data_IF_456504332280
#
_entry.id   IF_456504332280
#
_cell.length_a   1.000
_cell.length_b   1.000
_cell.length_c   1.000
_cell.angle_alpha   90.00
_cell.angle_beta   90.00
_cell.angle_gamma   90.00
#
_symmetry.space_group_name_H-M   'P 1'
#
loop_
_entity.id
_entity.type
_entity.pdbx_description
1 polymer ?
#
# COMPACT_ATOMS: atom_id res chain seq x y z
N UNK A 1 2.44 -12.12 -8.03
CA UNK A 1 1.08 -11.59 -7.72
C UNK A 1 0.62 -10.24 -7.05
N UNK A 2 1.25 -10.23 -6.31
CA UNK A 2 0.57 -9.13 -4.98
C UNK A 2 1.16 -7.73 -5.29
N UNK A 3 1.95 -7.29 -6.40
CA UNK A 3 2.06 -6.04 -6.82
C UNK A 3 1.29 -5.67 -7.98
N UNK A 4 1.29 -6.62 -8.92
CA UNK A 4 0.09 -6.65 -9.88
C UNK A 4 -1.15 -6.67 -8.90
N UNK A 5 -2.13 -7.09 -8.34
CA UNK A 5 -3.12 -7.29 -8.32
C UNK A 5 -3.49 -6.25 -7.35
N UNK A 6 -2.73 -5.91 -5.82
CA UNK A 6 -3.15 -4.62 -5.28
C UNK A 6 -2.64 -3.72 -4.86
N UNK A 7 -1.70 -3.49 -6.04
CA UNK A 7 -1.09 -1.97 -6.53
C UNK A 7 -1.30 -1.81 -8.02
N UNK A 8 -0.48 -2.51 -8.99
CA UNK A 8 -0.96 -2.49 -10.37
C UNK A 8 -2.42 -2.02 -10.59
N UNK A 9 -3.26 -3.02 -10.48
CA UNK A 9 -4.35 -2.93 -11.12
C UNK A 9 -5.25 -1.59 -10.24
N UNK A 10 -5.02 -1.67 -9.08
CA UNK A 10 -5.62 -0.59 -7.98
C UNK A 10 -5.23 1.01 -8.61
N UNK A 11 -3.63 1.39 -8.80
CA UNK A 11 -3.22 2.26 -9.46
C UNK A 11 -4.16 2.87 -10.89
N UNK A 12 -4.03 1.90 -11.59
CA UNK A 12 -4.45 1.57 -12.93
C UNK A 12 -5.91 1.70 -12.73
N UNK A 13 -6.93 1.49 -12.10
CA UNK A 13 -8.17 2.00 -12.14
C UNK A 13 -8.63 3.60 -12.52
N UNK A 14 -8.49 4.26 -14.12
CA UNK A 14 -8.96 5.61 -14.36
C UNK A 14 -10.74 5.25 -15.26
N UNK A 15 -10.93 5.76 -14.94
CA UNK A 15 -11.81 6.87 -15.93
C UNK A 15 -11.97 6.09 -17.64
N UNK A 16 -11.10 7.47 -17.43
CA UNK A 16 -10.45 7.88 -18.98
C UNK A 16 -9.08 6.83 -19.63
N UNK A 17 -9.39 5.50 -20.19
CA UNK A 17 -7.98 4.28 -20.11
C UNK A 17 -7.81 4.89 -21.54
N UNK A 18 -6.52 4.99 -22.13
CA UNK A 18 -6.23 5.04 -23.26
C UNK A 18 -6.10 3.47 -23.91
N UNK A 19 -5.71 3.86 -25.09
CA UNK A 19 -5.57 2.68 -25.88
C UNK A 19 -4.17 2.43 -25.29
N UNK A 20 -2.89 2.60 -25.15
CA UNK A 20 -1.74 2.55 -24.79
C UNK A 20 -1.61 1.56 -23.02
N UNK A 21 -2.85 2.10 -22.47
CA UNK A 21 -2.92 1.56 -21.01
C UNK A 21 -3.42 0.32 -21.10
N UNK A 22 -4.33 0.39 -22.25
CA UNK A 22 -5.04 -1.28 -22.28
C UNK A 22 -4.02 -2.21 -22.97
N UNK A 23 -3.25 -2.05 -23.69
CA UNK A 23 -1.94 -2.51 -24.17
C UNK A 23 -0.81 -2.99 -23.08
N UNK A 24 -0.73 -2.00 -22.11
CA UNK A 24 0.18 -2.07 -21.25
C UNK A 24 -0.36 -2.86 -19.99
N UNK A 25 -1.98 -3.12 -19.95
CA UNK A 25 -2.54 -3.78 -19.65
C UNK A 25 -2.30 -5.31 -19.47
N UNK A 26 -2.98 -5.50 -20.91
CA UNK A 26 -3.19 -6.64 -21.59
C UNK A 26 -1.83 -7.16 -21.54
N UNK A 27 -0.73 -6.49 -22.16
CA UNK A 27 0.85 -7.24 -22.38
C UNK A 27 1.28 -7.65 -20.42
N UNK A 28 1.02 -7.22 -19.67
CA UNK A 28 1.17 -7.39 -17.67
C UNK A 28 0.42 -8.38 -17.42
N UNK A 29 -0.83 -8.85 -17.94
CA UNK A 29 -1.47 -9.72 -17.69
C UNK A 29 -0.85 -11.20 -18.56
N UNK A 30 -0.89 -11.17 -19.49
CA UNK A 30 -0.30 -12.28 -20.77
C UNK A 30 0.55 -12.43 -20.16
N UNK A 31 1.78 -11.75 -20.09
CA UNK A 31 3.02 -11.99 -19.02
C UNK A 31 2.68 -13.20 -17.82
N UNK A 32 1.88 -12.68 -16.92
CA UNK A 32 1.18 -12.77 -15.57
C UNK A 32 1.09 -14.49 -16.05
N UNK A 33 -0.06 -14.77 -16.95
CA UNK A 33 -0.17 -15.79 -17.06
C UNK A 33 0.52 -17.01 -17.44
N UNK A 34 1.79 -16.58 -18.40
CA UNK A 34 2.80 -17.22 -18.74
C UNK A 34 3.19 -17.94 -17.45
N UNK A 35 4.06 -16.87 -16.74
CA UNK A 35 4.64 -17.17 -15.53
C UNK A 35 3.78 -18.34 -14.52
N UNK A 36 2.58 -18.21 -14.24
CA UNK A 36 1.37 -18.70 -13.83
C UNK A 36 1.44 -20.22 -14.04
N UNK A 37 1.16 -20.53 -15.31
CA UNK A 37 0.95 -21.67 -16.76
C UNK A 37 1.62 -22.29 -15.66
N UNK A 38 2.61 -23.17 -15.70
CA UNK A 38 3.65 -24.29 -14.61
C UNK A 38 2.72 -24.92 -13.47
N UNK A 39 2.46 -23.47 -12.94
CA UNK A 39 1.93 -23.36 -10.84
C UNK A 39 0.38 -23.95 -11.30
N UNK A 40 -0.49 -23.03 -12.42
CA UNK A 40 -2.17 -23.59 -12.38
C UNK A 40 -2.74 -23.95 -13.78
N UNK A 41 -2.45 -24.90 -14.72
CA UNK A 41 -2.46 -24.68 -15.82
C UNK A 41 -3.63 -24.69 -16.11
N UNK A 42 -4.79 -25.35 -15.82
CA UNK A 42 -6.06 -24.97 -16.24
C UNK A 42 -6.97 -23.49 -15.86
N UNK A 43 -6.50 -23.09 -15.25
CA UNK A 43 -6.79 -21.80 -14.72
C UNK A 43 -6.22 -20.85 -16.08
N UNK A 44 -5.14 -20.37 -16.05
CA UNK A 44 -4.62 -19.93 -16.66
C UNK A 44 -4.38 -20.39 -18.03
N UNK A 45 -4.55 -21.12 -18.59
CA UNK A 45 -5.50 -21.94 -19.94
C UNK A 45 -6.95 -21.12 -20.38
N UNK A 46 -8.13 -21.50 -19.26
CA UNK A 46 -9.33 -20.96 -19.40
C UNK A 46 -9.28 -19.25 -19.27
N UNK A 47 -8.29 -18.43 -18.69
CA UNK A 47 -8.53 -17.24 -18.67
C UNK A 47 -7.57 -16.67 -20.08
N UNK A 48 -6.62 -17.49 -20.98
CA UNK A 48 -6.06 -17.15 -21.68
C UNK A 48 -6.58 -17.20 -23.20
N UNK A 49 -8.00 -18.16 -23.30
CA UNK A 49 -9.17 -18.11 -24.38
C UNK A 49 -9.81 -16.94 -23.87
N UNK A 50 -9.89 -16.01 -23.11
CA UNK A 50 -10.75 -15.03 -23.08
C UNK A 50 -9.81 -13.93 -24.35
N UNK A 51 -8.07 -13.95 -24.12
CA UNK A 51 -7.55 -13.31 -25.37
C UNK A 51 -8.25 -13.04 -26.53
N UNK A 52 -8.99 -14.51 -27.03
CA UNK A 52 -8.80 -15.19 -28.34
C UNK A 52 -7.56 -15.61 -29.09
N UNK A 53 -6.43 -15.82 -28.37
CA UNK A 53 -5.28 -16.02 -29.49
C UNK A 53 -5.38 -17.42 -29.83
N UNK A 54 -4.79 -17.55 -31.27
CA UNK A 54 -4.53 -18.47 -31.80
C UNK A 54 -4.29 -19.59 -31.40
N UNK A 55 -3.50 -19.44 -30.68
CA UNK A 55 -2.67 -20.79 -29.63
C UNK A 55 -2.91 -20.87 -28.43
N UNK A 56 -2.76 -21.96 -27.64
CA UNK A 56 -3.30 -22.59 -26.52
C UNK A 56 -1.58 -21.61 -25.57
N UNK A 57 -2.18 -21.75 -24.42
CA UNK A 57 -1.33 -20.54 -23.46
C UNK A 57 0.11 -21.88 -23.52
N UNK A 58 -0.22 -23.24 -23.02
CA UNK A 58 0.52 -24.37 -23.43
C UNK A 58 1.75 -24.55 -24.57
N UNK A 59 1.61 -23.79 -25.21
CA UNK A 59 2.36 -23.49 -26.73
C UNK A 59 2.61 -22.38 -26.92
N UNK A 60 2.79 -21.54 -26.60
CA UNK A 60 3.12 -19.78 -26.66
C UNK A 60 4.39 -19.58 -26.10
N UNK A 61 4.79 -18.93 -26.15
CA UNK A 61 6.39 -18.42 -26.17
C UNK A 61 6.73 -18.13 -24.94
N UNK A 62 7.56 -18.32 -24.40
CA UNK A 62 8.15 -17.65 -22.50
C UNK A 62 8.19 -16.51 -22.78
N UNK A 63 7.64 -15.76 -22.00
CA UNK A 63 8.44 -14.33 -21.70
C UNK A 63 9.44 -13.88 -22.23
N UNK A 64 9.89 -12.59 -22.77
CA UNK A 64 11.77 -12.44 -23.15
C UNK A 64 11.43 -11.59 -21.53
N UNK A 65 12.75 -11.23 -21.46
CA UNK A 65 13.51 -10.09 -20.58
C UNK A 65 13.21 -8.66 -21.55
N UNK A 66 12.63 -7.84 -20.98
CA UNK A 66 13.01 -6.14 -21.63
C UNK A 66 14.04 -5.76 -21.56
N UNK A 67 14.78 -5.28 -22.76
CA UNK A 67 15.97 -4.99 -22.84
C UNK A 67 16.33 -3.58 -22.18
N UNK A 68 14.87 -2.83 -21.52
CA UNK A 68 15.52 -1.80 -21.06
C UNK A 68 15.09 -1.84 -19.40
N UNK A 69 15.56 -0.46 -18.89
CA UNK A 69 15.40 -0.57 -17.39
C UNK A 69 14.68 0.16 -17.09
N UNK A 70 13.37 0.77 -16.17
CA UNK A 70 12.61 1.41 -15.64
C UNK A 70 12.77 2.18 -14.28
N UNK A 71 14.25 1.94 -13.73
CA UNK A 71 14.88 2.10 -12.00
C UNK A 71 14.21 3.55 -11.70
N UNK A 72 14.51 4.03 -12.12
CA UNK A 72 13.47 6.00 -11.90
C UNK A 72 12.33 5.65 -11.55
N UNK A 73 11.29 5.17 -12.78
CA UNK A 73 10.63 4.53 -12.34
C UNK A 73 9.72 4.66 -11.49
N UNK A 74 9.97 3.15 -11.55
CA UNK A 74 10.18 1.84 -10.39
C UNK A 74 10.55 3.09 -8.35
N UNK A 75 11.82 3.62 -8.33
CA UNK A 75 11.73 4.26 -7.41
C UNK A 75 10.71 5.68 -6.78
N UNK A 76 10.79 5.87 -7.77
CA UNK A 76 9.08 6.76 -7.95
C UNK A 76 7.41 5.95 -7.63
N UNK A 77 7.25 5.29 -7.96
CA UNK A 77 5.92 4.21 -7.88
C UNK A 77 6.42 3.55 -6.39
N UNK A 78 7.82 2.92 -6.13
CA UNK A 78 7.77 2.62 -4.52
C UNK A 78 7.67 4.08 -3.21
N UNK A 79 8.02 5.08 -4.00
CA UNK A 79 7.61 5.99 -2.99
C UNK A 79 6.21 6.23 -2.91
N UNK A 80 5.56 6.64 -3.96
CA UNK A 80 4.04 6.73 -3.57
C UNK A 80 3.24 5.37 -3.16
N UNK A 81 3.96 4.08 -3.09
CA UNK A 81 3.78 2.97 -2.19
C UNK A 81 3.69 2.95 -0.93
N UNK A 82 4.74 3.92 -0.97
CA UNK A 82 5.18 3.56 0.90
C UNK A 82 4.29 5.34 1.52
N UNK A 83 4.42 5.69 0.89
CA UNK A 83 3.42 7.20 1.31
C UNK A 83 1.94 6.89 1.45
N UNK A 84 1.38 5.59 0.73
CA UNK A 84 -0.35 5.71 1.19
C UNK A 84 0.20 4.56 1.77
N UNK A 85 0.84 3.08 2.02
CA UNK A 85 0.94 2.42 3.36
C UNK A 85 1.32 2.91 4.39
N UNK A 86 1.93 4.09 4.28
CA UNK A 86 2.27 4.66 6.00
C UNK A 86 0.53 5.37 6.06
N UNK A 87 0.04 6.34 5.44
CA UNK A 87 -1.04 6.66 5.82
C UNK A 87 -2.22 5.73 6.48
N UNK A 88 -2.18 4.67 5.61
CA UNK A 88 -3.17 3.19 5.92
C UNK A 88 -2.67 2.89 7.35
N UNK A 89 -1.09 2.82 7.53
CA UNK A 89 -0.75 2.22 9.17
C UNK A 89 -0.97 3.13 9.96
N UNK A 90 -1.46 4.66 9.69
CA UNK A 90 -1.43 5.56 10.23
C UNK A 90 -3.15 5.99 10.74
N UNK A 91 -3.79 5.31 10.22
CA UNK A 91 -5.34 5.19 10.23
C UNK A 91 -5.67 4.17 10.81
N UNK A 92 -4.69 2.75 10.73
CA UNK A 92 -4.83 1.79 11.90
C UNK A 92 -4.51 1.94 13.19
N UNK A 93 -3.55 2.75 13.48
CA UNK A 93 -3.30 3.08 14.94
C UNK A 93 -3.88 4.04 15.52
N UNK A 94 -5.07 4.92 14.56
CA UNK A 94 -6.08 5.95 14.79
C UNK A 94 -7.18 4.95 15.07
N UNK A 95 -7.38 3.53 14.80
CA UNK A 95 -8.78 2.89 15.02
C UNK A 95 -9.80 3.55 13.87
N UNK A 96 -9.30 4.35 12.65
CA UNK A 96 -10.58 5.01 11.59
C UNK A 96 -10.70 3.83 11.00
N UNK A 97 -11.57 3.68 10.78
CA UNK A 97 -12.59 2.69 10.24
C UNK A 97 -12.93 3.04 8.56
N UNK A 98 -12.72 2.05 7.91
CA UNK A 98 -12.53 2.20 6.22
C UNK A 98 -13.74 2.94 5.59
N UNK A 99 -14.80 3.29 6.06
CA UNK A 99 -15.92 3.94 5.62
C UNK A 99 -15.78 5.31 6.18
N UNK A 100 -15.11 5.78 6.94
CA UNK A 100 -15.10 7.41 7.60
C UNK A 100 -13.32 7.65 6.73
N UNK A 101 -13.85 8.73 5.95
CA UNK A 101 -12.16 9.79 5.17
C UNK A 101 -12.08 11.06 6.15
N UNK A 102 -10.53 10.68 6.07
CA UNK A 102 -9.91 11.83 7.24
C UNK A 102 -8.87 12.52 6.22
N UNK A 103 -8.55 13.57 6.66
CA UNK A 103 -7.50 14.60 5.80
C UNK A 103 -6.52 14.05 6.59
N UNK A 104 -4.96 14.35 5.26
CA UNK A 104 -3.51 13.99 5.97
C UNK A 104 -2.70 15.18 5.38
N UNK A 105 -1.66 15.01 5.87
CA UNK A 105 -1.05 15.52 5.48
C UNK A 105 0.70 15.01 5.67
N UNK A 106 1.27 15.11 4.06
CA UNK A 106 2.70 14.98 3.81
C UNK A 106 3.26 16.08 3.90
N UNK A 107 4.82 15.97 4.36
CA UNK A 107 5.94 16.98 4.62
C UNK A 107 6.63 16.38 3.63
N UNK A 108 7.48 16.99 2.61
CA UNK A 108 8.66 16.60 2.30
C UNK A 108 9.35 17.69 1.12
N UNK A 109 10.33 17.98 1.37
CA UNK A 109 11.10 18.41 0.49
C UNK A 109 11.68 18.34 -0.90
N UNK A 110 11.95 16.93 -0.85
CA UNK A 110 12.64 16.51 -2.17
C UNK A 110 11.45 15.74 -3.05
N UNK A 111 10.17 15.44 -2.33
CA UNK A 111 8.84 14.67 -2.96
C UNK A 111 7.64 15.51 -3.23
N UNK A 112 7.70 16.60 -2.68
CA UNK A 112 6.57 17.21 -2.82
C UNK A 112 6.05 17.40 -4.01
N UNK A 113 6.81 17.68 -5.10
CA UNK A 113 6.34 17.49 -6.95
C UNK A 113 5.70 16.35 -7.26
N UNK A 114 6.59 15.09 -6.70
CA UNK A 114 6.01 13.95 -7.07
C UNK A 114 4.70 13.94 -6.22
N UNK A 115 4.58 13.80 -5.30
CA UNK A 115 3.39 13.79 -4.27
C UNK A 115 2.05 14.54 -4.99
N UNK A 116 2.15 16.29 -5.38
CA UNK A 116 1.34 17.00 -5.98
C UNK A 116 0.49 16.18 -7.25
N UNK A 117 1.73 15.65 -7.96
CA UNK A 117 1.42 15.45 -9.50
C UNK A 117 0.46 14.54 -8.95
N UNK A 118 0.84 13.22 -8.54
CA UNK A 118 0.00 12.12 -7.84
C UNK A 118 -1.25 12.05 -6.80
N UNK A 119 -1.24 13.51 -6.54
CA UNK A 119 -2.35 13.54 -5.10
C UNK A 119 -3.55 12.83 -5.21
N UNK A 120 -4.61 13.22 -6.14
CA UNK A 120 -5.67 12.24 -6.46
C UNK A 120 -5.36 10.45 -6.11
N UNK A 121 -4.05 10.27 -6.41
CA UNK A 121 -4.04 8.88 -6.87
C UNK A 121 -3.75 8.22 -5.28
N UNK A 122 -3.08 9.33 -4.12
CA UNK A 122 -3.35 8.82 -2.55
C UNK A 122 -4.31 9.55 -2.40
N UNK A 123 -4.99 10.36 -2.72
CA UNK A 123 -6.99 10.32 -1.92
C UNK A 123 -7.13 9.16 -2.38
N UNK A 124 -7.28 8.82 -3.18
CA UNK A 124 -8.06 7.34 -3.76
C UNK A 124 -7.76 6.55 -3.03
N UNK A 125 -6.19 5.68 -3.12
CA UNK A 125 -5.82 4.70 -2.52
C UNK A 125 -5.87 4.58 -0.96
N UNK A 126 -5.35 5.86 -0.36
CA UNK A 126 -5.31 5.99 1.11
C UNK A 126 -7.14 6.02 1.50
N UNK A 127 -7.76 6.30 0.63
CA UNK A 127 -9.22 6.87 1.11
C UNK A 127 -9.36 7.56 2.04
N UNK A 128 -8.60 9.11 1.56
CA UNK A 128 -8.52 10.55 2.13
C UNK A 128 -9.82 11.36 1.87
N UNK A 129 -10.36 12.37 2.48
CA UNK A 129 -11.28 13.22 2.26
C UNK A 129 -10.67 14.68 0.99
N UNK A 130 -9.28 14.74 1.72
CA UNK A 130 -7.98 15.90 1.36
C UNK A 130 -6.67 15.13 1.68
N UNK A 131 -5.87 15.90 1.21
CA UNK A 131 -4.25 15.30 1.28
C UNK A 131 -3.51 16.97 0.96
N UNK A 132 -3.32 17.38 1.90
CA UNK A 132 -2.16 18.73 1.89
C UNK A 132 -0.67 18.44 1.60
N UNK A 133 -0.03 18.59 1.27
CA UNK A 133 1.69 18.68 0.66
C UNK A 133 2.54 19.85 0.91
N UNK A 134 3.21 19.79 1.80
CA UNK A 134 4.48 20.96 2.68
C UNK A 134 5.40 20.20 2.02
N UNK A 135 6.46 21.64 1.91
CA UNK A 135 7.84 21.16 1.85
C UNK A 135 8.83 20.96 3.62
N UNK A 136 8.10 21.83 4.38
CA UNK A 136 9.07 22.00 5.48
C UNK A 136 7.92 21.53 7.07
N UNK A 137 8.64 20.61 7.15
CA UNK A 137 8.17 19.87 8.41
C UNK A 137 7.47 20.93 9.46
N UNK A 138 6.48 20.71 10.16
CA UNK A 138 6.33 21.66 11.39
C UNK A 138 6.87 21.17 12.43
N UNK A 139 7.27 22.29 13.17
CA UNK A 139 7.71 22.15 14.33
C UNK A 139 7.04 20.87 15.01
N UNK A 140 7.23 20.78 16.31
CA UNK A 140 6.54 19.40 17.00
C UNK A 140 5.16 19.81 17.47
N UNK A 141 4.39 19.47 16.25
CA UNK A 141 2.44 19.53 16.78
C UNK A 141 2.48 18.33 17.69
N UNK A 142 2.10 18.49 19.07
CA UNK A 142 1.68 17.48 20.14
C UNK A 142 -0.09 17.10 19.74
N UNK A 143 -0.32 17.31 18.41
CA UNK A 143 -1.80 17.17 18.12
C UNK A 143 -1.89 15.94 16.64
N UNK A 144 -1.03 15.44 16.10
CA UNK A 144 -0.89 14.74 15.23
C UNK A 144 -0.19 13.34 15.06
N UNK A 145 -0.82 12.61 15.06
CA UNK A 145 -0.34 11.44 15.13
C UNK A 145 0.24 11.50 13.28
N UNK A 146 1.48 10.87 13.46
CA UNK A 146 2.34 10.89 12.13
C UNK A 146 3.62 9.79 12.45
N UNK A 147 4.37 9.31 10.86
CA UNK A 147 5.32 8.63 10.71
C UNK A 147 6.33 8.93 9.63
N UNK A 148 7.87 8.40 10.16
CA UNK A 148 8.57 9.39 9.30
C UNK A 148 9.00 8.00 8.28
N UNK A 149 9.04 8.01 6.65
CA UNK A 149 9.99 7.27 5.84
C UNK A 149 10.56 8.45 4.83
N UNK A 150 11.77 7.91 4.07
CA UNK A 150 12.02 8.50 3.29
C UNK A 150 12.17 9.93 3.00
N UNK A 151 12.66 10.19 4.35
CA UNK A 151 12.60 11.80 4.37
C UNK A 151 11.47 12.77 4.15
N UNK A 152 10.44 11.61 4.48
CA UNK A 152 9.32 12.54 4.38
C UNK A 152 7.80 12.33 5.55
N UNK A 153 7.72 13.02 6.40
CA UNK A 153 6.63 12.96 7.30
C UNK A 153 4.88 12.40 6.47
N UNK A 154 4.30 11.73 7.16
CA UNK A 154 3.37 11.46 7.14
C UNK A 154 2.42 11.80 7.93
N UNK A 155 1.22 12.54 8.04
CA UNK A 155 0.72 12.98 9.37
C UNK A 155 -0.61 12.87 9.04
N UNK A 156 -1.47 12.93 10.24
CA UNK A 156 -3.22 12.57 9.98
C UNK A 156 -3.68 13.63 11.40
N UNK A 157 -4.77 14.49 11.24
CA UNK A 157 -5.26 15.19 12.04
C UNK A 157 -5.50 14.58 13.48
N UNK A 158 -5.70 14.84 14.94
CA UNK A 158 -5.68 14.06 15.85
C UNK A 158 -6.99 14.07 16.43
N UNK A 159 -8.30 15.49 15.30
CA UNK A 159 -9.65 14.93 15.08
C UNK A 159 -10.11 13.76 15.10
N UNK A 160 -9.24 13.03 14.23
CA UNK A 160 -9.64 11.57 13.13
C UNK A 160 -9.47 10.53 14.05
N UNK A 161 -8.19 10.73 15.58
CA UNK A 161 -8.21 9.38 16.00
C UNK A 161 -9.29 9.41 17.07
N UNK A 162 -9.61 7.91 17.46
CA UNK A 162 -10.64 8.02 18.32
C UNK A 162 -9.88 7.22 19.36
N UNK A 163 -9.39 8.48 20.15
CA UNK A 163 -8.36 8.02 21.52
C UNK A 163 -8.91 7.56 22.45
N UNK A 164 -10.63 7.45 22.29
CA UNK A 164 -10.86 6.14 23.81
C UNK A 164 -10.60 4.44 23.44
N UNK A 165 -10.90 4.46 22.27
CA UNK A 165 -10.56 2.93 21.47
C UNK A 165 -9.13 2.48 21.73
N UNK A 166 -8.24 4.33 21.37
CA UNK A 166 -7.20 3.91 21.59
C UNK A 166 -6.36 3.50 23.00
N UNK A 167 -6.60 4.13 23.85
CA UNK A 167 -6.56 4.00 24.90
C UNK A 167 -6.73 2.86 25.81
N UNK A 168 -8.25 1.83 25.26
CA UNK A 168 -8.81 0.66 26.02
C UNK A 168 -7.96 0.00 25.56
N UNK A 169 -7.17 -0.51 23.48
CA UNK A 169 -6.75 -1.19 22.93
C UNK A 169 -5.37 -1.11 23.69
N UNK A 170 -4.71 0.03 23.85
CA UNK A 170 -3.02 0.06 25.04
C UNK A 170 -3.65 -0.14 26.17
N UNK A 171 -4.53 -0.47 26.94
CA UNK A 171 -4.67 -0.71 28.11
C UNK A 171 -5.17 -2.62 28.25
N UNK A 172 -5.85 -3.05 26.92
CA UNK A 172 -5.86 -4.75 26.91
C UNK A 172 -4.37 -5.00 26.69
N UNK A 173 -3.39 -4.10 25.98
CA UNK A 173 -2.07 -4.59 25.48
C UNK A 173 -1.13 -5.01 26.50
N UNK A 174 -0.74 -3.91 27.49
CA UNK A 174 -0.32 -4.11 29.05
C UNK A 174 -1.07 -4.72 30.06
N UNK A 175 -2.51 -4.97 30.39
CA UNK A 175 -2.79 -6.32 30.99
C UNK A 175 -2.38 -7.49 30.57
N UNK A 176 -2.39 -7.84 29.26
CA UNK A 176 -1.75 -9.21 28.69
C UNK A 176 -0.71 -9.40 28.82
N UNK A 177 0.00 -8.49 28.27
CA UNK A 177 1.48 -8.20 28.53
C UNK A 177 2.10 -8.35 30.40
N UNK A 178 1.35 -7.79 31.32
CA UNK A 178 1.82 -7.82 32.34
C UNK A 178 1.47 -9.31 33.06
N UNK A 179 -0.04 -9.67 32.46
CA UNK A 179 -0.06 -11.52 32.96
C UNK A 179 0.53 -11.95 32.26
N UNK A 180 1.52 -11.71 30.86
CA UNK A 180 2.46 -13.08 30.87
C UNK A 180 3.67 -13.23 31.21
N UNK A 181 4.31 -11.89 31.50
CA UNK A 181 6.08 -11.52 32.28
C UNK A 181 5.49 -12.28 34.33
N UNK A 182 3.92 -11.40 34.77
CA UNK A 182 3.62 -12.12 35.91
C UNK A 182 3.58 -14.09 35.97
N UNK A 183 3.27 -14.37 35.43
CA UNK A 183 3.13 -15.89 34.47
C UNK A 183 4.67 -16.44 34.38
N UNK A 184 5.23 -15.99 33.64
CA UNK A 184 6.96 -16.24 33.56
C UNK A 184 7.31 -15.82 34.64
N UNK A 185 7.52 -15.24 35.68
CA UNK A 185 8.12 -15.23 36.84
C UNK A 185 7.82 -15.84 37.46
N UNK A 186 6.16 -16.20 38.12
CA UNK A 186 5.83 -17.43 38.77
C UNK A 186 6.39 -18.74 38.81
N UNK A 187 6.49 -18.98 36.92
CA UNK A 187 7.18 -20.15 36.60
C UNK A 187 8.63 -20.57 36.77
N UNK A 188 9.20 -19.43 37.28
CA UNK A 188 10.51 -19.34 37.57
C UNK A 188 11.30 -19.38 38.97
N UNK A 189 10.07 -18.77 39.57
CA UNK A 189 10.10 -19.38 41.32
C UNK A 189 9.74 -20.38 41.80
N UNK A 190 9.03 -21.13 40.94
CA UNK A 190 8.82 -22.64 41.09
C UNK A 190 9.71 -23.58 40.63
N UNK A 191 10.72 -23.50 39.94
CA UNK A 191 11.93 -23.91 39.45
C UNK A 191 13.44 -23.76 39.94
N UNK A 192 13.06 -22.95 41.22
CA UNK A 192 14.04 -22.68 42.57
C UNK A 192 14.05 -23.36 43.14
#
# INVERSE_FOLDING_TARGET
WHNFCDWYLEMDKKLDRTDEDNQVLAYSYSTLLKLMHPYVPFVTEALWEQFKQPKMLAVSEWPQELSYSFSESHNRIELLREAISQIRTLREKANVGLDKKIGATLYSEKNAELFRKHQNLIIRLARLSELEINEKTPGSSRDNLGAYFNETLASIEASAVDWKKEIESLQKKLKTESGFVENTLAAFKNRA
#
